data_IF_386365076423
#
_entry.id   IF_386365076423
#
_cell.length_a   1.000
_cell.length_b   1.000
_cell.length_c   1.000
_cell.angle_alpha   90.00
_cell.angle_beta   90.00
_cell.angle_gamma   90.00
#
_symmetry.space_group_name_H-M   'P 1'
#
loop_
_entity.id
_entity.type
_entity.pdbx_description
1 polymer ?
#
# COMPACT_ATOMS: atom_id res chain seq x y z
N UNK A 1 11.88 -22.03 10.39
CA UNK A 1 10.81 -21.85 11.26
C UNK A 1 10.70 -19.69 11.69
N UNK A 2 12.40 -19.75 12.53
CA UNK A 2 11.78 -17.78 12.71
C UNK A 2 12.03 -17.24 11.58
N UNK A 3 12.41 -17.13 10.04
CA UNK A 3 11.92 -16.10 9.24
C UNK A 3 10.32 -16.13 8.82
N UNK A 4 9.94 -17.06 8.72
CA UNK A 4 8.76 -16.65 8.45
C UNK A 4 7.78 -16.08 9.19
N UNK A 5 8.55 -16.47 10.75
CA UNK A 5 7.52 -15.73 12.12
C UNK A 5 7.90 -14.41 12.42
N UNK A 6 9.16 -14.24 11.64
CA UNK A 6 9.78 -12.53 11.76
C UNK A 6 9.03 -12.10 10.55
N UNK A 7 8.66 -12.05 8.99
CA UNK A 7 8.24 -11.55 8.31
C UNK A 7 7.00 -11.89 8.36
N UNK A 8 6.11 -11.98 9.15
CA UNK A 8 4.39 -12.08 9.80
C UNK A 8 5.07 -10.60 10.75
N UNK A 9 5.79 -10.78 11.20
CA UNK A 9 5.32 -9.72 12.42
C UNK A 9 6.16 -8.36 12.26
N UNK A 10 7.41 -8.23 10.52
CA UNK A 10 7.84 -7.30 10.61
C UNK A 10 6.84 -6.69 9.12
N UNK A 11 5.39 -7.47 8.42
CA UNK A 11 4.40 -7.26 7.98
C UNK A 11 3.51 -6.93 8.76
N UNK A 12 3.42 -7.52 9.91
CA UNK A 12 2.53 -6.68 11.12
C UNK A 12 2.61 -5.18 11.81
N UNK A 13 3.88 -5.28 11.63
CA UNK A 13 4.25 -4.02 12.49
C UNK A 13 4.66 -2.73 11.54
N UNK A 14 5.17 -2.87 10.58
CA UNK A 14 4.98 -1.67 9.40
C UNK A 14 4.56 -1.97 8.23
N UNK A 15 4.75 -2.91 7.66
CA UNK A 15 4.23 -4.15 6.33
C UNK A 15 2.62 -3.68 5.93
N UNK A 16 1.88 -3.38 6.95
CA UNK A 16 0.16 -3.07 6.79
C UNK A 16 0.04 -1.80 6.01
N UNK A 17 1.09 -0.86 5.79
CA UNK A 17 1.15 0.48 5.25
C UNK A 17 1.22 -0.14 3.28
N UNK A 18 2.18 -1.17 3.07
CA UNK A 18 2.09 -1.39 1.90
C UNK A 18 1.03 -2.19 1.42
N UNK A 19 0.17 -2.72 2.07
CA UNK A 19 -1.01 -3.76 1.96
C UNK A 19 -2.51 -2.10 1.80
N UNK A 20 -2.21 -1.03 2.17
CA UNK A 20 -2.81 -0.08 1.69
C UNK A 20 -2.71 0.75 0.69
N UNK A 21 -1.56 0.88 0.37
CA UNK A 21 -0.79 1.22 -0.67
C UNK A 21 -1.09 0.68 -2.03
N UNK A 22 -0.79 -0.68 -2.06
CA UNK A 22 -0.89 -1.50 -3.30
C UNK A 22 -2.39 -1.38 -3.50
N UNK A 23 -3.55 -1.61 -2.58
CA UNK A 23 -4.75 -1.37 -2.71
C UNK A 23 -5.70 -0.10 -3.30
N UNK A 24 -4.49 1.00 -2.55
CA UNK A 24 -5.24 2.33 -3.32
C UNK A 24 -4.53 2.64 -4.80
N UNK A 25 -3.25 2.10 -5.50
CA UNK A 25 -2.75 1.85 -6.61
C UNK A 25 -3.95 1.04 -7.49
N UNK A 26 -4.40 -0.17 -7.00
CA UNK A 26 -5.36 -1.54 -7.78
C UNK A 26 -6.78 0.01 -7.90
N UNK A 27 -7.31 0.71 -6.78
CA UNK A 27 -8.46 1.16 -7.00
C UNK A 27 -7.81 2.53 -7.60
N UNK A 28 -6.79 3.31 -7.80
CA UNK A 28 -6.78 4.15 -9.31
C UNK A 28 -6.63 3.40 -10.54
N UNK A 29 -5.87 2.44 -10.88
CA UNK A 29 -6.51 1.87 -11.86
C UNK A 29 -7.60 1.33 -12.55
N UNK A 30 -7.98 1.14 -11.76
CA UNK A 30 -9.58 0.77 -12.26
C UNK A 30 -9.51 -1.05 -12.41
N UNK A 31 -8.58 -1.53 -12.39
CA UNK A 31 -8.35 -3.17 -12.43
C UNK A 31 -9.31 -3.77 -11.29
N UNK A 32 -10.01 -3.50 -10.20
CA UNK A 32 -10.52 -4.53 -9.39
C UNK A 32 -11.24 -3.54 -8.37
N UNK A 33 -12.32 -3.27 -8.15
CA UNK A 33 -12.51 -2.32 -6.75
C UNK A 33 -12.76 -3.29 -6.00
N UNK A 34 -13.18 -4.48 -6.14
CA UNK A 34 -13.12 -5.47 -5.23
C UNK A 34 -11.85 -6.01 -4.28
N UNK A 35 -10.60 -6.27 -4.75
CA UNK A 35 -9.35 -6.30 -4.50
C UNK A 35 -8.82 -5.37 -3.82
N UNK A 36 -9.37 -3.88 -4.38
CA UNK A 36 -8.84 -3.02 -3.57
C UNK A 36 -9.51 -2.94 -2.30
N UNK A 37 -10.48 -3.02 -2.10
CA UNK A 37 -10.98 -2.70 -0.75
C UNK A 37 -10.98 -3.64 0.07
N UNK A 38 -10.84 -5.00 -0.48
CA UNK A 38 -10.12 -6.18 0.86
C UNK A 38 -8.37 -6.12 0.70
N UNK A 39 -7.73 -5.28 0.26
CA UNK A 39 -6.23 -4.95 0.12
C UNK A 39 -6.38 -4.06 1.00
N UNK A 40 -6.99 -2.72 1.74
CA UNK A 40 -7.11 -2.06 2.63
C UNK A 40 -7.97 -2.02 3.57
N UNK A 41 -8.99 -3.05 3.21
CA UNK A 41 -9.55 -3.48 4.76
C UNK A 41 -9.01 -4.54 5.61
N UNK A 42 -8.04 -5.35 5.03
CA UNK A 42 -6.71 -5.85 5.31
C UNK A 42 -5.71 -5.61 5.77
N UNK A 43 -5.41 -4.13 5.62
CA UNK A 43 -3.94 -3.53 5.45
C UNK A 43 -4.34 -2.84 6.99
N UNK A 44 -5.83 -2.34 6.93
CA UNK A 44 -6.23 -1.43 8.37
C UNK A 44 -6.45 -2.53 9.51
N UNK A 45 -6.85 -3.68 9.22
CA UNK A 45 -7.44 -4.89 10.20
C UNK A 45 -5.78 -5.19 10.52
N UNK A 46 -4.94 -5.31 9.93
CA UNK A 46 -3.69 -5.99 10.07
C UNK A 46 -2.88 -5.13 10.92
N UNK A 47 -3.38 -3.59 10.78
CA UNK A 47 -2.25 -2.59 11.50
C UNK A 47 -2.94 -2.91 13.04
N UNK A 48 -4.49 -2.62 13.45
CA UNK A 48 -4.98 -3.18 14.57
C UNK A 48 -5.06 -4.21 15.05
N UNK A 49 -5.17 -5.30 14.64
CA UNK A 49 -5.11 -6.56 14.82
C UNK A 49 -4.01 -7.69 14.74
N UNK A 50 -2.86 -6.95 13.76
CA UNK A 50 -1.47 -7.85 13.54
C UNK A 50 -0.54 -8.33 14.62
N UNK A 51 -0.42 -7.30 15.64
CA UNK A 51 0.90 -6.93 16.77
C UNK A 51 0.05 -8.03 17.78
N UNK A 52 -1.00 -8.31 18.16
CA UNK A 52 -1.52 -8.96 18.99
C UNK A 52 -1.70 -10.55 18.62
N UNK A 53 -2.17 -10.74 17.46
CA UNK A 53 -2.13 -11.85 16.70
C UNK A 53 -0.45 -12.59 16.31
N UNK A 54 0.06 -11.71 16.01
CA UNK A 54 1.98 -12.41 16.27
C UNK A 54 2.40 -12.21 17.74
N UNK A 55 2.40 -10.96 18.33
CA UNK A 55 2.16 -11.64 19.85
C UNK A 55 1.68 -13.28 20.49
N UNK A 56 0.45 -13.45 20.75
CA UNK A 56 0.02 -14.57 20.81
C UNK A 56 0.66 -15.91 20.09
N UNK A 57 0.72 -15.97 18.63
CA UNK A 57 0.97 -16.67 17.92
C UNK A 57 3.24 -16.70 18.59
N UNK A 58 3.44 -15.66 18.80
CA UNK A 58 4.71 -16.20 19.46
C UNK A 58 5.21 -16.96 20.65
N UNK A 59 4.04 -15.92 21.49
CA UNK A 59 4.00 -16.88 22.97
C UNK A 59 3.75 -18.33 22.96
N UNK A 60 2.16 -18.85 22.26
CA UNK A 60 2.75 -20.41 21.78
C UNK A 60 3.75 -20.72 20.93
N UNK A 61 4.41 -20.46 20.47
CA UNK A 61 5.37 -21.19 20.21
C UNK A 61 6.65 -21.11 20.82
N UNK A 62 6.68 -20.77 22.18
CA UNK A 62 7.75 -20.22 22.95
C UNK A 62 9.20 -19.37 22.56
N UNK A 63 8.70 -18.40 21.72
CA UNK A 63 9.73 -17.54 20.68
C UNK A 63 9.89 -16.74 21.12
N UNK A 64 10.89 -15.90 21.33
CA UNK A 64 10.75 -14.11 21.77
C UNK A 64 10.20 -13.34 20.70
N UNK A 65 9.13 -12.42 21.13
CA UNK A 65 8.65 -11.98 20.29
C UNK A 65 9.66 -10.79 19.82
N UNK A 66 10.24 -10.67 18.06
CA UNK A 66 10.76 -9.76 17.70
C UNK A 66 10.25 -8.42 18.01
N UNK A 67 11.03 -7.38 18.78
CA UNK A 67 11.11 -6.33 18.75
C UNK A 67 10.97 -5.22 17.41
N UNK A 68 10.44 -4.06 17.27
CA UNK A 68 9.95 -3.46 16.41
C UNK A 68 11.81 -2.48 15.62
N UNK A 69 12.83 -3.23 16.41
CA UNK A 69 13.82 -2.88 16.11
C UNK A 69 14.62 -3.95 15.16
N UNK A 70 13.96 -5.62 15.25
CA UNK A 70 14.48 -6.32 14.53
C UNK A 70 13.40 -6.42 13.61
N UNK A 71 12.06 -5.79 13.29
CA UNK A 71 11.45 -6.15 12.56
C UNK A 71 11.89 -5.28 11.62
N UNK A 72 12.51 -4.31 11.38
CA UNK A 72 13.16 -3.05 10.60
C UNK A 72 14.44 -4.00 9.18
N UNK A 73 15.13 -4.99 9.96
CA UNK A 73 15.85 -5.60 9.55
C UNK A 73 15.78 -6.67 9.39
N UNK A 74 14.41 -7.23 9.15
CA UNK A 74 13.96 -8.04 8.44
C UNK A 74 13.51 -7.62 6.74
N UNK A 75 13.18 -6.68 6.68
CA UNK A 75 13.17 -6.13 5.55
C UNK A 75 14.17 -5.23 4.77
N UNK A 76 15.48 -5.48 5.62
CA UNK A 76 17.02 -5.18 5.09
C UNK A 76 17.28 -6.61 4.10
N UNK A 77 17.12 -7.62 5.07
CA UNK A 77 17.51 -8.90 5.02
C UNK A 77 16.81 -9.55 3.55
N UNK A 78 15.78 -9.11 3.36
CA UNK A 78 14.89 -9.63 2.27
C UNK A 78 14.45 -9.00 1.08
N UNK A 79 15.10 -7.64 1.20
CA UNK A 79 14.43 -6.64 -0.04
C UNK A 79 15.83 -5.85 -0.14
N UNK A 80 17.11 -6.33 0.59
CA UNK A 80 18.10 -4.97 0.22
C UNK A 80 17.95 -3.33 0.92
N UNK A 81 16.73 -3.58 1.41
CA UNK A 81 16.35 -1.64 1.65
C UNK A 81 15.78 -1.89 2.72
N UNK A 82 16.29 -0.60 3.53
CA UNK A 82 15.58 -0.10 5.02
C UNK A 82 13.79 0.08 4.45
N UNK A 83 13.15 0.01 5.43
CA UNK A 83 11.70 0.34 5.36
C UNK A 83 10.89 1.33 5.25
N UNK A 84 12.20 2.54 5.37
CA UNK A 84 12.22 4.07 4.41
C UNK A 84 11.83 3.87 3.13
N UNK A 85 13.19 3.32 2.44
CA UNK A 85 13.01 3.20 0.61
C UNK A 85 12.22 2.54 0.20
N UNK A 86 11.70 1.38 1.00
CA UNK A 86 10.64 0.11 0.52
C UNK A 86 9.25 1.20 0.21
N UNK A 87 9.15 2.55 1.26
CA UNK A 87 7.61 3.03 1.26
C UNK A 87 8.41 4.29 0.03
N UNK A 88 9.44 5.29 0.08
CA UNK A 88 9.95 5.66 -0.55
C UNK A 88 9.82 5.45 -2.70
N UNK A 89 10.10 4.04 -2.54
CA UNK A 89 10.01 3.44 -3.71
C UNK A 89 8.35 3.16 -4.27
N UNK A 90 7.86 2.86 -3.37
CA UNK A 90 6.26 2.46 -3.37
C UNK A 90 5.61 3.79 -3.76
N UNK A 91 5.73 4.89 -3.21
CA UNK A 91 5.20 6.31 -3.48
C UNK A 91 5.37 6.98 -4.65
N UNK A 92 6.72 6.40 -5.67
CA UNK A 92 7.23 6.96 -6.07
C UNK A 92 6.21 6.01 -7.44
N UNK A 93 6.24 4.60 -7.21
CA UNK A 93 5.13 3.55 -8.33
C UNK A 93 3.96 4.77 -7.96
N UNK A 94 3.33 4.99 -7.44
CA UNK A 94 1.74 5.74 -6.66
C UNK A 94 2.16 6.78 -7.53
N UNK A 95 2.64 7.55 -7.62
CA UNK A 95 3.30 8.52 -8.60
C UNK A 95 2.93 8.60 -9.77
N UNK A 96 3.48 7.47 -10.31
CA UNK A 96 3.49 7.21 -11.72
C UNK A 96 2.09 6.73 -12.48
N UNK A 97 1.79 6.13 -11.17
CA UNK A 97 0.17 5.37 -11.59
C UNK A 97 -0.32 6.73 -11.67
N UNK A 98 -0.49 7.80 -10.39
CA UNK A 98 -1.67 8.60 -10.14
C UNK A 98 -1.13 9.25 -12.05
N UNK A 99 0.11 10.05 -12.59
CA UNK A 99 0.67 10.76 -13.23
C UNK A 99 -0.38 9.85 -15.26
N UNK A 100 -0.56 8.37 -14.80
CA UNK A 100 -0.24 8.17 -16.24
C UNK A 100 -2.45 8.24 -15.81
N UNK A 101 -2.73 7.70 -14.37
CA UNK A 101 -4.46 7.77 -14.97
C UNK A 101 -5.05 9.13 -15.10
N UNK A 102 -4.56 10.05 -14.44
CA UNK A 102 -4.70 11.42 -15.16
C UNK A 102 -4.98 11.77 -16.23
N UNK A 103 -3.56 11.78 -16.89
CA UNK A 103 -3.10 11.63 -18.53
C UNK A 103 -4.37 10.66 -19.28
N UNK A 104 -3.67 9.48 -19.44
CA UNK A 104 -5.22 8.77 -20.00
C UNK A 104 -6.44 8.84 -19.58
N UNK A 105 -6.95 9.75 -18.40
CA UNK A 105 -8.36 10.22 -17.85
C UNK A 105 -8.83 11.29 -18.71
N UNK A 106 -7.48 12.18 -19.08
CA UNK A 106 -7.95 13.29 -19.90
C UNK A 106 -7.59 13.25 -21.08
N UNK A 107 -7.19 12.28 -21.86
CA UNK A 107 -7.33 12.28 -23.04
C UNK A 107 -8.66 11.75 -23.07
N UNK A 108 -9.49 10.43 -22.90
CA UNK A 108 -10.37 10.19 -22.54
C UNK A 108 -11.71 10.58 -22.22
N UNK A 109 -11.46 12.04 -21.54
CA UNK A 109 -12.46 12.80 -21.37
C UNK A 109 -12.57 14.02 -21.96
N UNK A 110 -11.46 14.55 -22.83
CA UNK A 110 -11.34 16.19 -23.64
C UNK A 110 -12.00 15.29 -25.35
N UNK A 111 -11.38 14.35 -25.21
CA UNK A 111 -10.95 13.62 -26.87
C UNK A 111 -12.27 12.34 -26.86
N UNK A 112 -13.71 12.53 -26.35
CA UNK A 112 -14.40 11.20 -26.85
C UNK A 112 -14.71 10.49 -27.71
N UNK A 113 -14.49 9.34 -28.14
CA UNK A 113 -15.25 8.48 -29.00
C UNK A 113 -15.87 7.83 -28.80
N UNK A 114 -16.85 7.85 -27.24
CA UNK A 114 -18.01 7.73 -27.38
C UNK A 114 -17.98 7.78 -25.76
N UNK A 115 -19.64 8.28 -25.24
CA UNK A 115 -19.99 8.38 -24.01
C UNK A 115 -19.79 7.81 -23.08
N UNK A 116 -19.18 6.12 -23.37
CA UNK A 116 -18.55 5.74 -21.62
C UNK A 116 -17.26 5.63 -22.00
N UNK A 117 -16.94 6.40 -22.51
CA UNK A 117 -15.03 6.50 -22.65
C UNK A 117 -15.16 7.95 -22.08
N UNK A 118 -15.37 8.66 -22.47
CA UNK A 118 -16.16 10.21 -21.28
C UNK A 118 -16.26 9.70 -19.63
N UNK A 119 -17.42 8.74 -19.60
CA UNK A 119 -17.68 8.06 -17.65
C UNK A 119 -16.51 7.64 -17.65
N UNK A 120 -15.64 7.11 -18.18
CA UNK A 120 -14.29 5.85 -17.62
C UNK A 120 -13.14 6.91 -17.50
N UNK A 121 -13.07 8.08 -18.23
CA UNK A 121 -12.04 9.03 -18.25
C UNK A 121 -12.23 9.98 -16.93
N UNK A 122 -13.56 10.15 -17.23
CA UNK A 122 -13.58 11.21 -15.58
C UNK A 122 -13.71 10.10 -14.31
N UNK A 123 -13.99 8.86 -14.20
CA UNK A 123 -13.58 7.81 -13.24
C UNK A 123 -12.25 7.90 -12.90
N UNK A 124 -11.23 8.03 -13.90
CA UNK A 124 -10.41 7.57 -13.83
C UNK A 124 -9.40 8.94 -13.42
N UNK A 125 -9.49 10.24 -13.61
CA UNK A 125 -9.47 11.24 -12.97
C UNK A 125 -9.70 11.25 -11.64
N UNK A 126 -10.69 11.25 -11.13
CA UNK A 126 -11.16 11.22 -9.46
C UNK A 126 -10.63 10.01 -9.28
N UNK A 127 -10.28 8.96 -9.08
CA UNK A 127 -9.92 7.95 -9.28
C UNK A 127 -8.31 8.21 -8.79
N UNK A 128 -7.60 8.92 -9.41
CA UNK A 128 -6.04 9.09 -9.37
C UNK A 128 -6.26 10.56 -8.65
N UNK A 129 -6.72 11.09 -8.48
CA UNK A 129 -6.51 12.49 -7.68
C UNK A 129 -7.10 12.01 -6.19
N UNK A 130 -7.96 11.36 -6.08
CA UNK A 130 -7.72 10.09 -4.54
C UNK A 130 -6.50 9.68 -4.06
N UNK A 131 -5.87 9.15 -4.95
CA UNK A 131 -4.78 8.47 -4.35
C UNK A 131 -3.84 9.26 -4.28
N UNK A 132 -3.65 10.88 -5.47
CA UNK A 132 -2.74 12.09 -5.34
C UNK A 132 -2.75 12.61 -4.08
N UNK A 133 -4.24 12.92 -3.35
CA UNK A 133 -4.32 13.55 -2.44
C UNK A 133 -3.79 12.85 -1.26
N UNK A 134 -3.69 11.47 -0.76
CA UNK A 134 -3.09 10.77 0.36
C UNK A 134 -1.50 10.60 -0.05
N UNK A 135 -0.87 10.60 -1.45
CA UNK A 135 0.35 10.50 -1.34
C UNK A 135 1.19 11.99 -0.86
N UNK A 136 0.37 13.48 -0.84
CA UNK A 136 0.42 14.67 -1.27
C UNK A 136 0.32 14.51 0.42
N UNK A 137 -0.36 13.92 1.23
CA UNK A 137 -0.19 13.46 2.98
C UNK A 137 1.00 12.46 3.30
N UNK A 138 1.46 11.16 2.43
CA UNK A 138 2.44 10.59 2.57
C UNK A 138 3.67 11.48 2.43
N UNK A 139 4.01 12.64 1.01
CA UNK A 139 5.38 13.17 1.62
C UNK A 139 5.80 14.02 3.25
N UNK A 140 4.59 14.51 3.66
CA UNK A 140 4.45 15.22 4.43
C UNK A 140 5.01 14.16 5.87
N UNK A 141 4.40 13.44 6.46
CA UNK A 141 4.16 12.51 7.52
C UNK A 141 5.65 11.62 7.48
N UNK A 142 6.43 11.41 6.82
CA UNK A 142 7.46 10.44 7.08
C UNK A 142 8.63 11.24 7.47
N UNK A 143 8.38 12.77 7.57
CA UNK A 143 9.05 13.90 8.35
C UNK A 143 8.70 14.31 10.01
N UNK A 144 7.51 13.74 10.46
CA UNK A 144 6.75 14.12 11.35
C UNK A 144 6.87 13.20 12.37
#
# INVERSE_FOLDING_TARGET
MNWLLNFFLALSTRGYLLLILVGLMVFATGLSDGLSKHLIAFGIGFYFVGPYVVHAVADFCNVTPATPENASSVWYNVLGLSYLEVISVLVLFAEIIVAIAILVGAILYFTPSSIDLKSKGHSLIIRGLVLASILAFLHVVPWV
#
